data_IF_162740819487
#
_entry.id   IF_162740819487
#
_cell.length_a   1.000
_cell.length_b   1.000
_cell.length_c   1.000
_cell.angle_alpha   90.00
_cell.angle_beta   90.00
_cell.angle_gamma   90.00
#
_symmetry.space_group_name_H-M   'P 1'
#
loop_
_entity.id
_entity.type
_entity.pdbx_description
1 polymer ?
#
# COMPACT_ATOMS: atom_id res chain seq x y z
N UNK A 1 2.25 53.94 -43.70
CA UNK A 1 1.16 53.11 -43.28
C UNK A 1 1.47 52.18 -42.49
N UNK A 2 1.74 51.85 -40.58
CA UNK A 2 2.17 51.06 -40.11
C UNK A 2 1.14 49.96 -39.83
N UNK A 3 1.74 48.38 -40.01
CA UNK A 3 1.16 47.30 -39.75
C UNK A 3 1.88 46.33 -39.36
N UNK A 4 1.75 46.51 -37.64
CA UNK A 4 1.33 45.59 -36.52
C UNK A 4 1.45 43.82 -37.44
N UNK A 5 1.62 43.17 -36.38
CA UNK A 5 2.12 42.77 -35.07
C UNK A 5 3.04 41.01 -35.09
N UNK A 6 3.62 41.43 -33.73
CA UNK A 6 4.40 40.79 -33.22
C UNK A 6 3.69 39.39 -32.89
N UNK A 7 3.80 38.57 -33.33
CA UNK A 7 3.32 37.07 -32.44
C UNK A 7 4.18 36.39 -31.28
N UNK A 8 3.99 36.84 -30.44
CA UNK A 8 4.69 35.78 -29.10
C UNK A 8 3.70 34.43 -29.20
N UNK A 9 4.69 33.57 -29.26
CA UNK A 9 3.92 32.10 -28.71
C UNK A 9 4.02 31.49 -27.46
N UNK A 10 3.23 31.64 -26.56
CA UNK A 10 3.13 31.10 -25.19
C UNK A 10 2.58 29.76 -25.70
N UNK A 11 4.09 29.17 -25.17
CA UNK A 11 4.25 27.92 -24.92
C UNK A 11 3.77 27.44 -23.36
N UNK A 12 2.72 27.21 -23.40
CA UNK A 12 1.94 26.75 -21.82
C UNK A 12 2.57 25.07 -21.91
N UNK A 13 3.76 25.10 -21.37
CA UNK A 13 4.17 23.38 -21.20
C UNK A 13 3.02 22.54 -19.75
N UNK A 14 2.07 22.11 -19.72
CA UNK A 14 1.44 21.60 -19.59
C UNK A 14 2.32 19.98 -19.04
N UNK A 15 2.78 20.34 -18.03
CA UNK A 15 3.61 18.96 -16.64
C UNK A 15 2.41 18.66 -16.42
N UNK A 16 1.59 17.52 -17.19
CA UNK A 16 0.80 16.05 -16.97
C UNK A 16 1.46 15.76 -15.47
N UNK A 17 1.48 16.13 -14.44
CA UNK A 17 1.58 15.02 -13.38
C UNK A 17 1.18 13.46 -13.25
N UNK A 18 1.87 12.57 -13.53
CA UNK A 18 1.60 11.20 -13.64
C UNK A 18 0.85 11.30 -12.24
N UNK A 19 -0.44 11.27 -11.89
CA UNK A 19 -1.34 10.89 -10.82
C UNK A 19 -1.27 9.13 -10.48
N UNK A 20 -0.23 8.67 -9.70
CA UNK A 20 0.16 7.29 -9.62
C UNK A 20 -1.42 7.20 -8.55
N UNK A 21 -2.88 6.91 -8.38
CA UNK A 21 -3.65 7.05 -7.86
C UNK A 21 -3.21 5.27 -7.31
N UNK A 22 -3.56 5.41 -5.89
CA UNK A 22 -3.66 4.00 -5.42
C UNK A 22 -4.78 3.00 -5.67
N UNK A 23 -4.61 1.63 -6.64
CA UNK A 23 -5.40 0.53 -7.25
C UNK A 23 -5.58 0.14 -6.30
N UNK A 24 -7.06 -0.63 -6.24
CA UNK A 24 -7.67 -1.52 -5.40
C UNK A 24 -7.44 -2.82 -6.12
N UNK A 25 -6.89 -3.73 -5.51
CA UNK A 25 -6.35 -5.30 -6.19
C UNK A 25 -7.76 -6.05 -5.61
N UNK A 26 -8.39 -7.31 -6.61
CA UNK A 26 -8.26 -8.73 -5.77
C UNK A 26 -7.75 -9.76 -5.31
N UNK A 27 -6.24 -9.19 -5.84
CA UNK A 27 -5.34 -10.56 -5.27
C UNK A 27 -3.97 -9.90 -5.69
N UNK A 28 -2.82 -10.09 -5.03
CA UNK A 28 -1.55 -9.82 -5.03
C UNK A 28 -0.61 -11.67 -5.06
N UNK A 29 0.17 -11.24 -5.88
CA UNK A 29 1.27 -12.08 -6.25
C UNK A 29 2.67 -11.41 -5.81
N UNK A 30 3.36 -12.51 -4.53
CA UNK A 30 3.63 -11.88 -3.78
C UNK A 30 5.33 -13.09 -4.17
N UNK A 31 6.81 -12.07 -3.80
CA UNK A 31 7.94 -13.14 -3.62
C UNK A 31 7.76 -14.17 -2.24
N UNK A 32 6.81 -14.19 -1.70
CA UNK A 32 6.63 -14.86 -0.28
C UNK A 32 6.97 -14.14 1.20
N UNK A 33 7.45 -13.34 1.01
CA UNK A 33 8.10 -12.17 2.13
C UNK A 33 7.49 -10.37 2.39
N UNK A 34 7.37 -9.99 3.13
CA UNK A 34 7.01 -8.85 3.30
C UNK A 34 7.57 -7.97 4.46
N UNK A 35 6.92 -7.01 4.72
CA UNK A 35 7.13 -6.26 6.09
C UNK A 35 5.33 -6.13 6.56
N UNK A 36 5.38 -6.62 8.04
CA UNK A 36 4.20 -6.36 9.01
C UNK A 36 4.59 -5.51 9.66
N UNK A 37 3.72 -3.55 9.05
CA UNK A 37 3.43 -3.09 10.60
C UNK A 37 2.43 -3.22 11.70
N UNK A 38 2.39 -3.15 12.86
CA UNK A 38 1.27 -3.26 13.57
C UNK A 38 1.07 -2.50 14.66
N UNK A 39 -0.14 -1.77 14.38
CA UNK A 39 -0.20 -0.39 14.87
C UNK A 39 -0.71 -0.32 16.57
N UNK A 40 -0.41 0.28 17.35
CA UNK A 40 -0.92 0.06 18.68
C UNK A 40 -1.13 1.75 19.11
N UNK A 41 -2.06 1.62 19.77
CA UNK A 41 -2.31 2.98 20.99
C UNK A 41 -3.32 4.05 19.88
N UNK A 42 -4.96 3.34 20.30
CA UNK A 42 -5.98 4.27 19.67
C UNK A 42 -6.32 5.59 20.51
N UNK A 43 -5.61 6.19 21.73
CA UNK A 43 -6.62 6.96 22.26
C UNK A 43 -5.64 7.99 22.39
N UNK A 44 -4.55 8.55 22.39
CA UNK A 44 -3.85 10.20 21.96
C UNK A 44 -2.43 9.71 20.83
N UNK A 45 -2.11 9.11 20.87
CA UNK A 45 -0.62 8.99 20.10
C UNK A 45 -0.39 7.37 19.55
N UNK A 46 -0.37 7.70 17.61
CA UNK A 46 -0.53 6.12 17.25
C UNK A 46 1.48 5.78 17.04
N UNK A 47 1.60 4.32 17.32
CA UNK A 47 2.85 4.13 17.41
C UNK A 47 2.64 2.34 16.46
N UNK A 48 3.67 2.36 15.57
CA UNK A 48 3.85 1.57 15.09
C UNK A 48 5.21 0.22 14.76
N UNK A 49 4.60 -0.67 15.17
CA UNK A 49 6.23 -1.56 15.17
C UNK A 49 6.69 -2.21 14.03
N UNK A 50 7.20 -2.39 13.15
CA UNK A 50 7.40 -3.50 11.88
C UNK A 50 8.25 -4.50 11.92
N UNK A 51 7.83 -5.76 11.74
CA UNK A 51 8.24 -7.24 11.78
C UNK A 51 8.60 -7.30 10.14
N UNK A 52 9.83 -8.20 10.08
CA UNK A 52 10.00 -8.74 8.89
C UNK A 52 8.95 -10.41 8.65
N UNK A 53 7.88 -10.26 7.37
CA UNK A 53 7.29 -11.23 7.47
C UNK A 53 7.13 -12.52 6.20
N UNK A 54 7.02 -13.47 6.66
CA UNK A 54 6.74 -14.28 5.41
C UNK A 54 4.77 -14.59 5.47
N UNK A 55 5.25 -14.76 3.90
CA UNK A 55 4.07 -14.84 3.72
C UNK A 55 3.38 -15.68 2.34
N UNK A 56 2.01 -15.81 2.24
CA UNK A 56 1.26 -16.94 1.24
C UNK A 56 2.05 -15.89 -0.61
N UNK A 57 2.67 -16.92 -1.59
CA UNK A 57 2.79 -16.40 -2.94
C UNK A 57 1.71 -15.96 -3.68
N UNK A 58 0.33 -16.30 -3.38
CA UNK A 58 -0.98 -15.51 -4.13
C UNK A 58 -1.60 -15.51 -2.54
N UNK A 59 -2.14 -13.97 -2.70
CA UNK A 59 -2.91 -13.69 -1.28
C UNK A 59 -4.35 -13.39 -2.48
N UNK A 60 -5.37 -13.67 -2.14
CA UNK A 60 -6.79 -13.00 -2.19
C UNK A 60 -7.33 -11.90 -1.09
N UNK A 61 -8.22 -11.09 -1.54
CA UNK A 61 -8.68 -10.13 -0.57
C UNK A 61 -10.21 -10.75 -0.07
N UNK A 62 -10.04 -10.45 1.08
CA UNK A 62 -11.18 -10.91 1.87
C UNK A 62 -10.77 -12.24 2.58
N UNK A 63 -9.68 -12.32 2.77
CA UNK A 63 -8.91 -13.78 2.74
C UNK A 63 -7.80 -13.94 4.16
N UNK A 64 -8.08 -15.11 4.67
CA UNK A 64 -7.49 -15.13 5.93
C UNK A 64 -6.27 -16.48 5.48
N UNK A 65 -4.67 -15.84 5.60
CA UNK A 65 -3.59 -16.20 5.46
C UNK A 65 -2.96 -16.43 6.81
N UNK A 66 -2.00 -17.78 6.69
CA UNK A 66 -0.79 -18.16 7.76
C UNK A 66 0.36 -17.18 6.98
N UNK A 67 1.08 -16.76 8.25
CA UNK A 67 1.90 -15.37 8.19
C UNK A 67 3.15 -15.78 9.47
N UNK A 68 4.35 -15.86 9.30
CA UNK A 68 5.57 -16.04 10.26
C UNK A 68 6.59 -14.66 10.10
N UNK A 69 6.24 -14.25 11.57
CA UNK A 69 7.09 -12.50 11.71
C UNK A 69 8.25 -13.19 13.00
N UNK A 70 9.26 -12.31 12.50
CA UNK A 70 10.19 -12.35 13.58
C UNK A 70 9.90 -11.45 14.20
N UNK A 71 9.86 -11.70 15.84
CA UNK A 71 10.15 -11.25 17.03
C UNK A 71 11.32 -11.35 17.75
N UNK A 72 11.75 -10.04 18.16
CA UNK A 72 12.58 -10.13 19.26
C UNK A 72 13.94 -11.79 18.74
N UNK A 73 14.09 -11.96 17.59
CA UNK A 73 15.18 -12.77 17.00
C UNK A 73 14.37 -14.41 16.81
N UNK A 74 13.07 -14.09 17.34
CA UNK A 74 12.20 -15.57 16.79
C UNK A 74 11.01 -15.28 15.76
N UNK A 75 10.90 -16.77 15.18
CA UNK A 75 10.02 -16.59 14.36
C UNK A 75 8.16 -16.87 15.17
N UNK A 76 7.29 -16.33 15.14
CA UNK A 76 6.42 -16.39 15.71
C UNK A 76 5.01 -16.79 14.37
N UNK A 77 4.97 -17.74 14.62
CA UNK A 77 3.11 -18.41 13.84
C UNK A 77 1.92 -17.30 14.24
N UNK A 78 1.33 -16.82 13.00
CA UNK A 78 0.10 -16.55 13.38
C UNK A 78 -0.55 -16.58 12.23
N UNK A 79 -1.93 -15.65 12.16
CA UNK A 79 -2.71 -15.42 10.86
C UNK A 79 -2.93 -14.22 10.74
N UNK A 80 -3.20 -14.06 9.33
CA UNK A 80 -3.84 -11.96 9.13
C UNK A 80 -5.10 -12.30 7.81
N UNK A 81 -5.97 -11.46 8.58
CA UNK A 81 -7.11 -11.17 7.95
C UNK A 81 -6.63 -10.18 6.39
N UNK A 82 -6.91 -10.33 5.12
CA UNK A 82 -6.84 -9.52 4.06
C UNK A 82 -8.29 -8.99 3.98
N UNK A 83 -8.29 -8.11 4.79
CA UNK A 83 -9.32 -7.49 4.23
C UNK A 83 -9.71 -6.04 2.81
N UNK A 84 -8.34 -6.06 2.34
CA UNK A 84 -7.96 -5.26 1.05
C UNK A 84 -6.99 -5.64 1.05
N UNK A 85 -6.70 -5.15 -0.56
CA UNK A 85 -5.45 -4.88 -1.16
C UNK A 85 -5.53 -3.47 -1.76
N UNK A 86 -4.20 -2.60 -1.40
CA UNK A 86 -4.09 -1.28 -2.91
C UNK A 86 -2.97 -1.62 -2.66
N UNK A 87 -2.46 -1.20 -4.37
CA UNK A 87 -1.18 -1.04 -4.90
C UNK A 87 -0.65 0.21 -5.64
N UNK A 88 0.18 0.34 -5.55
CA UNK A 88 0.97 1.47 -6.48
C UNK A 88 2.59 1.06 -7.04
N UNK A 89 2.34 0.76 -8.16
CA UNK A 89 3.48 0.54 -9.12
C UNK A 89 3.95 -0.98 -8.62
N UNK A 90 5.08 -1.46 -8.24
CA UNK A 90 5.59 -2.98 -7.68
C UNK A 90 5.15 -3.19 -5.90
N UNK A 91 4.38 -1.82 -5.42
CA UNK A 91 4.19 -2.10 -4.09
C UNK A 91 2.50 -2.83 -4.07
N UNK A 92 2.26 -3.54 -3.06
CA UNK A 92 1.14 -3.60 -2.53
C UNK A 92 1.20 -3.51 -0.86
N UNK A 93 0.09 -3.28 -0.62
CA UNK A 93 -0.68 -3.01 0.84
C UNK A 93 -1.32 -4.09 1.21
N UNK A 94 -1.77 -5.08 1.95
CA UNK A 94 -2.41 -6.23 2.82
C UNK A 94 -2.93 -5.16 3.95
N UNK A 95 -3.88 -4.58 4.12
CA UNK A 95 -4.46 -4.17 5.14
C UNK A 95 -5.64 -5.55 5.87
N UNK A 96 -5.14 -4.77 7.30
CA UNK A 96 -6.32 -5.57 8.05
C UNK A 96 -7.38 -5.13 8.30
N UNK A 97 -8.01 -4.04 7.83
CA UNK A 97 -9.29 -3.22 7.65
C UNK A 97 -8.92 -2.27 6.42
N UNK A 98 -10.44 -2.35 5.95
CA UNK A 98 -10.76 -1.22 5.01
C UNK A 98 -10.84 -0.03 5.74
N UNK A 99 -9.94 0.92 4.77
CA UNK A 99 -10.39 2.60 4.75
C UNK A 99 -11.64 2.73 4.62
N UNK A 100 -12.75 3.30 5.82
CA UNK A 100 -13.76 4.04 5.64
C UNK A 100 -13.76 5.52 5.72
N UNK A 101 -15.15 6.63 5.16
CA UNK A 101 -15.05 8.00 5.30
C UNK A 101 -15.61 7.91 6.91
N UNK A 102 -15.40 7.56 7.49
CA UNK A 102 -15.79 7.44 9.15
C UNK A 102 -14.90 6.85 10.08
N UNK A 103 -13.58 5.93 9.63
CA UNK A 103 -12.78 5.29 10.29
C UNK A 103 -11.59 5.48 9.70
N UNK A 104 -10.65 6.28 9.84
CA UNK A 104 -9.20 6.13 9.39
C UNK A 104 -8.58 5.37 11.04
N UNK A 105 -8.98 4.43 11.28
CA UNK A 105 -8.42 3.69 12.24
C UNK A 105 -6.91 3.37 11.68
N UNK A 106 -5.90 3.61 12.28
CA UNK A 106 -4.48 3.06 11.94
C UNK A 106 -4.65 1.32 11.90
N UNK A 107 -4.56 0.48 10.74
CA UNK A 107 -5.07 -1.08 11.03
C UNK A 107 -3.13 -1.56 10.68
N UNK A 108 -3.21 -2.83 10.88
CA UNK A 108 -2.15 -3.80 10.61
C UNK A 108 -2.27 -3.98 9.10
N UNK A 109 -0.56 -3.68 8.45
CA UNK A 109 -0.44 -3.35 7.29
C UNK A 109 0.41 -4.63 6.92
N UNK A 110 0.65 -5.21 6.06
CA UNK A 110 1.63 -5.96 5.23
C UNK A 110 1.95 -5.19 4.08
N UNK A 111 3.08 -4.92 4.05
CA UNK A 111 4.05 -4.17 2.70
C UNK A 111 4.91 -4.91 2.03
N UNK A 112 4.90 -5.03 0.70
CA UNK A 112 5.29 -6.32 -0.20
C UNK A 112 5.89 -5.72 -1.64
N UNK A 113 6.55 -5.91 -1.79
CA UNK A 113 7.72 -5.42 -2.47
C UNK A 113 8.45 -6.49 -3.19
N UNK A 114 9.00 -6.80 -4.29
CA UNK A 114 7.95 -6.61 -5.47
C UNK A 114 6.60 -7.31 -5.16
N UNK A 115 5.81 -6.76 -5.79
CA UNK A 115 4.64 -6.95 -5.63
C UNK A 115 3.82 -7.04 -7.46
N UNK A 116 2.83 -8.38 -8.21
CA UNK A 116 1.96 -7.80 -8.70
C UNK A 116 1.02 -8.08 -8.44
N UNK A 117 0.26 -7.69 -9.28
CA UNK A 117 -1.92 -7.68 -8.75
C UNK A 117 -2.91 -7.75 -10.12
N UNK A 118 -3.94 -7.69 -9.30
CA UNK A 118 -5.24 -7.95 -10.53
C UNK A 118 -6.80 -7.61 -9.77
#
# INVERSE_FOLDING_TARGET
>A
MNRTRALLGAVSLLISGISSADEWASMAITPGVGRLEVVSNYLIFSSSTNYDVEIPPKIPDGSRIQIRYKKDGSWIDGSFFVAGISARGDLCWLHSELPSQYSKSPSDTIYVKPCRYK
#
